data_IF_753932939906
#
_entry.id   IF_753932939906
#
_cell.length_a   1.000
_cell.length_b   1.000
_cell.length_c   1.000
_cell.angle_alpha   90.00
_cell.angle_beta   90.00
_cell.angle_gamma   90.00
#
_symmetry.space_group_name_H-M   'P 1'
#
loop_
_entity.id
_entity.type
_entity.pdbx_description
1 polymer ?
#
# COMPACT_ATOMS: atom_id res chain seq x y z
N UNK A 1 -3.68 -58.49 -21.61
CA UNK A 1 -4.19 -57.63 -20.89
C UNK A 1 -3.14 -57.94 -19.63
N UNK A 2 -1.78 -57.66 -19.96
CA UNK A 2 -0.75 -57.60 -18.68
C UNK A 2 0.22 -56.53 -18.18
N UNK A 3 0.08 -55.61 -18.82
CA UNK A 3 0.77 -54.42 -18.44
C UNK A 3 0.31 -53.03 -17.47
N UNK A 4 -1.30 -53.29 -16.78
CA UNK A 4 -1.93 -52.35 -16.08
C UNK A 4 -1.51 -52.37 -14.87
N UNK A 5 -0.85 -53.67 -14.30
CA UNK A 5 -0.22 -53.45 -13.18
C UNK A 5 1.34 -53.21 -13.36
N UNK A 6 1.95 -52.90 -13.98
CA UNK A 6 3.07 -51.99 -14.30
C UNK A 6 3.00 -50.59 -14.07
N UNK A 7 1.78 -50.07 -14.94
CA UNK A 7 1.68 -48.84 -14.80
C UNK A 7 1.07 -48.36 -12.97
N UNK A 8 0.43 -49.20 -12.17
CA UNK A 8 -0.16 -49.31 -10.92
C UNK A 8 1.09 -48.78 -10.12
N UNK A 9 2.48 -49.78 -10.51
CA UNK A 9 3.69 -50.42 -9.76
C UNK A 9 4.78 -48.86 -9.71
N UNK A 10 4.22 -47.98 -11.06
CA UNK A 10 5.24 -47.06 -11.27
C UNK A 10 4.33 -45.60 -10.70
N UNK A 11 2.99 -45.77 -10.77
CA UNK A 11 2.01 -44.58 -10.16
C UNK A 11 2.46 -44.21 -8.58
N UNK A 12 2.69 -45.44 -8.36
CA UNK A 12 3.15 -46.03 -6.92
C UNK A 12 4.01 -45.50 -5.94
N UNK A 13 5.36 -45.63 -7.07
CA UNK A 13 6.51 -45.50 -6.80
C UNK A 13 6.56 -43.77 -6.81
N UNK A 14 6.11 -42.78 -7.81
CA UNK A 14 6.25 -41.82 -7.59
C UNK A 14 5.21 -40.81 -6.81
N UNK A 15 4.31 -41.42 -6.69
CA UNK A 15 3.24 -40.75 -5.67
C UNK A 15 3.99 -40.78 -4.19
N UNK A 16 4.69 -42.01 -3.63
CA UNK A 16 5.52 -42.18 -2.68
C UNK A 16 7.00 -41.31 -2.81
N UNK A 17 7.25 -40.92 -4.28
CA UNK A 17 8.60 -39.73 -4.33
C UNK A 17 7.86 -38.44 -3.53
N UNK A 18 6.98 -38.18 -4.45
CA UNK A 18 6.55 -36.94 -4.39
C UNK A 18 5.24 -36.61 -2.93
N UNK A 19 5.19 -37.38 -2.42
CA UNK A 19 4.20 -37.56 -1.05
C UNK A 19 5.50 -36.60 0.11
N UNK A 20 6.52 -36.79 0.43
CA UNK A 20 7.44 -36.33 1.59
C UNK A 20 7.33 -34.72 1.30
N UNK A 21 8.07 -34.37 -0.22
CA UNK A 21 7.81 -33.09 -0.60
C UNK A 21 6.69 -31.86 -0.29
N UNK A 22 5.58 -32.46 -0.33
CA UNK A 22 4.11 -32.35 -0.16
C UNK A 22 4.23 -32.29 1.36
N UNK A 23 4.29 -32.93 2.16
CA UNK A 23 4.21 -33.06 3.70
C UNK A 23 4.98 -31.82 4.16
N UNK A 24 6.45 -31.94 3.47
CA UNK A 24 7.40 -31.06 4.00
C UNK A 24 6.86 -29.85 3.79
N UNK A 25 6.44 -29.43 2.54
CA UNK A 25 5.69 -28.03 2.17
C UNK A 25 4.80 -27.25 3.07
N UNK A 26 3.82 -28.61 3.55
CA UNK A 26 2.51 -27.88 4.50
C UNK A 26 3.56 -27.82 5.94
N UNK A 27 4.00 -28.37 6.38
CA UNK A 27 4.59 -28.07 7.40
C UNK A 27 5.22 -27.31 7.43
N UNK A 28 6.14 -26.70 6.72
CA UNK A 28 7.45 -25.03 6.65
C UNK A 28 5.93 -24.29 6.09
N UNK A 29 4.85 -24.46 5.84
CA UNK A 29 3.78 -23.06 5.76
C UNK A 29 3.14 -23.51 6.74
N UNK A 30 2.53 -24.69 7.44
CA UNK A 30 1.43 -24.32 9.00
C UNK A 30 2.88 -23.77 10.12
N UNK A 31 4.14 -23.92 9.67
CA UNK A 31 5.36 -22.81 10.54
C UNK A 31 5.02 -21.31 10.22
N UNK A 32 4.69 -21.14 9.05
CA UNK A 32 4.72 -19.53 8.75
C UNK A 32 6.35 -19.66 7.71
N UNK A 33 7.41 -20.33 7.87
CA UNK A 33 8.37 -20.51 7.07
C UNK A 33 8.19 -19.80 5.73
N UNK A 34 7.53 -20.60 4.94
CA UNK A 34 7.25 -19.41 3.40
C UNK A 34 6.36 -18.34 3.49
N UNK A 35 5.92 -17.99 4.81
CA UNK A 35 5.00 -17.24 4.83
C UNK A 35 6.13 -15.77 5.27
N UNK A 36 7.09 -15.92 5.50
CA UNK A 36 8.41 -15.33 6.18
C UNK A 36 9.15 -14.89 4.85
N UNK A 37 9.54 -15.99 3.96
CA UNK A 37 10.35 -15.97 3.16
C UNK A 37 10.19 -15.66 1.84
N UNK A 38 8.36 -15.32 1.72
CA UNK A 38 7.65 -14.62 0.83
C UNK A 38 7.62 -12.84 0.72
N UNK A 39 7.29 -12.60 2.18
CA UNK A 39 7.83 -11.55 2.83
C UNK A 39 9.22 -10.68 2.60
N UNK A 40 10.29 -11.39 2.57
CA UNK A 40 11.44 -11.13 3.00
C UNK A 40 12.12 -10.74 0.65
N UNK A 41 11.51 -11.81 0.08
CA UNK A 41 11.69 -11.26 -1.00
C UNK A 41 10.78 -10.35 -1.57
N UNK A 42 9.29 -10.33 -0.72
CA UNK A 42 8.47 -8.94 -0.93
C UNK A 42 9.19 -7.18 -1.02
N UNK A 43 10.03 -7.23 -0.04
CA UNK A 43 11.11 -6.21 0.76
C UNK A 43 12.13 -5.73 -0.12
N UNK A 44 12.71 -7.23 -0.62
CA UNK A 44 13.58 -7.00 -1.32
C UNK A 44 13.33 -6.74 -2.87
N UNK A 45 12.37 -7.34 -3.20
CA UNK A 45 12.25 -6.25 -4.42
C UNK A 45 11.44 -4.54 -4.62
N UNK A 46 10.59 -4.39 -3.47
CA UNK A 46 10.79 -2.80 -3.08
C UNK A 46 11.84 -1.78 -3.27
N UNK A 47 12.73 -2.39 -2.39
CA UNK A 47 14.12 -2.18 -2.33
C UNK A 47 14.73 -1.64 -3.40
N UNK A 48 14.64 -2.87 -4.41
CA UNK A 48 15.23 -3.22 -5.61
C UNK A 48 14.90 -1.95 -6.52
N UNK A 49 13.80 -1.36 -6.11
CA UNK A 49 13.20 -0.17 -7.56
C UNK A 49 14.20 0.92 -7.35
N UNK A 50 14.48 0.96 -8.58
CA UNK A 50 15.70 2.40 -9.12
C UNK A 50 13.96 3.41 -8.20
N UNK A 51 15.30 4.56 -7.66
CA UNK A 51 14.36 5.87 -6.65
C UNK A 51 14.06 6.74 -7.90
N UNK A 52 12.76 6.90 -7.89
CA UNK A 52 12.14 8.16 -9.18
C UNK A 52 12.10 9.31 -8.96
N UNK A 53 12.18 9.83 -9.92
CA UNK A 53 12.78 11.32 -10.24
C UNK A 53 12.22 12.13 -9.58
N UNK A 54 11.61 12.71 -8.57
CA UNK A 54 11.11 14.01 -8.43
C UNK A 54 10.42 14.81 -9.23
N UNK A 55 9.10 14.37 -10.16
CA UNK A 55 8.18 15.18 -10.96
C UNK A 55 8.24 16.40 -10.69
N UNK A 56 8.18 17.20 -11.43
CA UNK A 56 8.36 18.95 -11.42
C UNK A 56 6.81 19.42 -11.31
N UNK A 57 6.22 18.39 -11.72
CA UNK A 57 4.57 18.96 -12.11
C UNK A 57 4.26 19.17 -10.76
N UNK A 58 4.14 18.45 -9.61
CA UNK A 58 3.68 17.88 -8.92
C UNK A 58 3.83 18.89 -7.91
N UNK A 59 3.33 19.54 -7.10
CA UNK A 59 3.93 20.45 -5.44
C UNK A 59 2.89 19.77 -4.98
N UNK A 60 3.92 19.40 -3.38
CA UNK A 60 3.64 19.10 -1.94
C UNK A 60 3.47 20.02 -1.15
N UNK A 61 2.12 20.38 -0.23
CA UNK A 61 2.15 21.16 0.61
C UNK A 61 1.93 20.45 1.59
N UNK A 62 2.91 20.68 2.76
CA UNK A 62 2.66 19.82 3.94
C UNK A 62 2.74 20.70 5.12
N UNK A 63 2.63 20.18 6.22
CA UNK A 63 3.28 20.36 7.73
C UNK A 63 4.17 19.72 7.97
N UNK A 64 5.03 20.16 9.05
CA UNK A 64 6.35 19.04 9.44
C UNK A 64 5.95 19.38 10.75
N UNK A 65 6.35 18.27 11.43
CA UNK A 65 6.03 17.96 12.75
C UNK A 65 5.94 19.01 13.97
N UNK A 66 7.17 19.88 13.71
CA UNK A 66 6.89 21.00 14.79
C UNK A 66 6.02 22.21 14.40
N UNK A 67 5.60 21.91 13.15
CA UNK A 67 4.30 22.89 12.95
C UNK A 67 2.83 22.40 12.67
N UNK A 68 2.88 21.23 12.87
CA UNK A 68 1.69 20.71 13.43
C UNK A 68 1.10 20.68 14.87
N UNK A 69 2.31 21.11 15.65
CA UNK A 69 1.60 21.09 17.08
C UNK A 69 1.33 22.90 17.04
N UNK A 70 1.64 23.83 16.34
CA UNK A 70 0.95 24.86 16.55
C UNK A 70 -0.25 25.49 15.50
N UNK A 71 -0.26 24.97 14.23
CA UNK A 71 -1.20 25.01 13.28
C UNK A 71 -2.64 24.13 13.42
N UNK A 72 -1.85 22.75 13.59
CA UNK A 72 -3.16 22.06 14.24
C UNK A 72 -4.03 22.21 15.29
N UNK A 73 -5.54 22.65 15.43
CA UNK A 73 -6.43 22.19 14.38
C UNK A 73 -6.44 23.05 13.70
N UNK A 74 -6.18 23.09 12.19
CA UNK A 74 -6.51 24.13 10.87
C UNK A 74 -8.00 24.09 11.03
N UNK A 75 -8.54 25.57 10.94
CA UNK A 75 -9.73 25.58 11.06
C UNK A 75 -10.42 25.54 9.31
N UNK A 76 -11.30 25.44 9.40
CA UNK A 76 -12.27 25.65 7.52
C UNK A 76 -12.04 26.36 6.90
N UNK A 77 -11.86 28.08 7.42
CA UNK A 77 -11.58 29.29 6.63
C UNK A 77 -10.30 28.73 6.26
N UNK A 78 -9.62 28.86 6.85
CA UNK A 78 -7.91 28.67 6.51
C UNK A 78 -7.64 27.85 5.63
N UNK A 79 -8.23 26.51 5.76
CA UNK A 79 -7.99 25.63 4.80
C UNK A 79 -8.92 26.13 3.43
N UNK A 80 -10.43 26.76 3.29
CA UNK A 80 -10.83 27.29 2.18
C UNK A 80 -9.85 28.18 1.29
N UNK A 81 -9.41 29.27 2.74
CA UNK A 81 -8.47 30.43 1.80
C UNK A 81 -6.84 29.21 1.13
N UNK A 82 -6.67 28.44 1.58
CA UNK A 82 -5.62 27.58 1.41
C UNK A 82 -5.68 27.20 -0.50
N UNK A 83 -6.56 26.40 -0.31
CA UNK A 83 -7.43 25.53 -1.65
C UNK A 83 -7.80 26.67 -2.16
N UNK A 84 -8.30 27.98 -2.49
CA UNK A 84 -8.26 29.17 -3.29
C UNK A 84 -6.79 29.53 -3.68
N UNK A 85 -5.91 29.87 -3.16
CA UNK A 85 -4.97 30.34 -3.28
C UNK A 85 -4.04 29.14 -4.44
N UNK A 86 -4.27 27.96 -3.89
CA UNK A 86 -3.79 26.65 -4.69
C UNK A 86 -4.34 26.82 -6.12
N UNK A 87 -5.86 26.70 -6.08
CA UNK A 87 -6.51 26.78 -7.23
C UNK A 87 -6.45 28.76 -8.51
N UNK A 88 -5.90 29.10 -7.60
CA UNK A 88 -5.39 30.16 -8.27
C UNK A 88 -3.99 30.32 -9.36
N UNK A 89 -3.40 29.38 -9.16
CA UNK A 89 -2.56 29.04 -9.91
C UNK A 89 -2.90 27.82 -10.82
N UNK A 90 -3.93 27.68 -11.22
CA UNK A 90 -5.28 27.03 -11.97
C UNK A 90 -4.11 25.29 -11.89
N UNK A 91 -3.84 24.73 -10.96
CA UNK A 91 -3.68 23.21 -10.95
C UNK A 91 -4.55 22.34 -11.78
N UNK A 92 -4.07 21.30 -12.47
CA UNK A 92 -4.90 20.48 -13.41
C UNK A 92 -5.62 19.93 -11.96
N UNK A 93 -5.18 19.12 -10.84
CA UNK A 93 -5.86 18.69 -9.89
C UNK A 93 -5.20 18.82 -8.46
N UNK A 94 -6.20 18.55 -7.57
CA UNK A 94 -6.36 18.80 -5.99
C UNK A 94 -6.34 17.61 -5.55
N UNK A 95 -5.30 17.60 -4.69
CA UNK A 95 -5.40 16.28 -3.99
C UNK A 95 -5.13 16.85 -2.73
N UNK A 96 -6.31 16.51 -1.50
CA UNK A 96 -6.38 16.57 0.19
C UNK A 96 -6.10 15.96 0.67
N UNK A 97 -5.29 15.21 1.22
CA UNK A 97 -4.69 14.61 2.15
C UNK A 97 -4.93 15.08 3.78
N UNK A 98 -5.98 15.21 4.03
CA UNK A 98 -6.04 16.52 5.36
C UNK A 98 -7.16 15.74 6.03
N UNK A 99 -6.81 14.95 7.04
CA UNK A 99 -8.23 13.96 8.01
C UNK A 99 -8.88 14.91 8.71
N UNK A 100 -10.18 14.70 8.64
CA UNK A 100 -11.15 15.73 9.47
C UNK A 100 -12.60 14.69 9.37
N UNK A 101 -12.86 14.62 10.81
CA UNK A 101 -14.26 14.10 11.38
C UNK A 101 -15.01 15.16 11.71
N UNK A 102 -15.09 15.75 11.80
CA UNK A 102 -15.64 17.42 12.19
C UNK A 102 -15.18 18.66 11.60
N UNK A 103 -16.05 19.31 11.18
CA UNK A 103 -16.08 21.56 11.06
C UNK A 103 -15.00 21.86 12.38
N UNK A 104 -13.86 22.22 11.83
CA UNK A 104 -12.97 22.92 13.12
C UNK A 104 -13.36 24.51 12.77
N UNK A 105 -13.56 25.26 13.82
CA UNK A 105 -13.80 26.51 13.84
C UNK A 105 -15.15 27.23 12.95
N UNK A 106 -14.37 28.38 12.26
CA UNK A 106 -15.62 29.20 11.25
C UNK A 106 -15.10 28.81 9.79
N UNK A 107 -15.86 29.29 8.62
CA UNK A 107 -15.55 29.03 7.65
C UNK A 107 -15.89 27.24 6.42
N UNK A 108 -16.78 26.66 7.68
CA UNK A 108 -17.24 25.43 7.06
C UNK A 108 -18.20 25.79 5.46
N UNK A 109 -18.72 26.20 5.47
CA UNK A 109 -19.25 26.82 4.32
C UNK A 109 -18.92 27.25 3.14
N UNK A 110 -17.66 27.78 3.78
CA UNK A 110 -16.65 28.29 2.46
C UNK A 110 -15.85 26.84 1.82
N UNK A 111 -15.32 26.46 2.75
CA UNK A 111 -14.73 25.56 2.42
C UNK A 111 -15.15 24.13 1.52
N UNK A 112 -16.49 23.76 1.52
CA UNK A 112 -17.63 23.33 0.76
C UNK A 112 -17.88 23.76 -0.27
N UNK A 113 -17.72 24.97 -0.26
CA UNK A 113 -17.62 25.88 -1.67
C UNK A 113 -16.13 25.54 -2.87
N UNK A 114 -14.75 25.26 -2.05
CA UNK A 114 -13.70 25.61 -2.51
C UNK A 114 -13.48 24.15 -3.31
N UNK A 115 -13.94 23.36 -2.75
CA UNK A 115 -13.38 21.93 -3.45
C UNK A 115 -14.35 21.30 -4.39
#
# INVERSE_FOLDING_TARGET
MKNSRLWLRIYGKVIGAISPFIVLILLLNANGFLSTLELAIYDLFFQSRPLENLDKRIVIVGLEEPEIKEYYPLTDSNLAQLIKKINSQKPSVIGLDFYRDVSVGEGAEELKKSV
#
